data_IF_625511963645
#
_entry.id   IF_625511963645
#
_cell.length_a   1.000
_cell.length_b   1.000
_cell.length_c   1.000
_cell.angle_alpha   90.00
_cell.angle_beta   90.00
_cell.angle_gamma   90.00
#
_symmetry.space_group_name_H-M   'P 1'
#
loop_
_entity.id
_entity.type
_entity.pdbx_description
1 polymer ?
#
# COMPACT_ATOMS: atom_id res chain seq x y z
N UNK A 1 14.51 -8.59 -2.77
CA UNK A 1 13.86 -7.63 -2.13
C UNK A 1 13.36 -7.00 -3.57
N UNK A 2 13.71 -6.24 -3.89
CA UNK A 2 13.67 -5.35 -5.15
C UNK A 2 12.59 -6.13 -5.93
N UNK A 3 12.82 -7.36 -6.63
CA UNK A 3 11.94 -8.14 -7.27
C UNK A 3 10.45 -8.53 -6.40
N UNK A 4 10.75 -8.75 -4.98
CA UNK A 4 9.62 -9.48 -4.42
C UNK A 4 8.96 -8.21 -4.27
N UNK A 5 9.37 -6.92 -4.03
CA UNK A 5 8.75 -5.77 -3.82
C UNK A 5 7.69 -5.48 -4.98
N UNK A 6 8.03 -5.81 -6.50
CA UNK A 6 7.57 -5.59 -7.39
C UNK A 6 6.53 -6.68 -7.87
N UNK A 7 6.64 -7.81 -7.26
CA UNK A 7 5.66 -9.11 -7.59
C UNK A 7 4.62 -8.74 -6.39
N UNK A 8 4.61 -8.08 -5.09
CA UNK A 8 3.45 -7.88 -4.43
C UNK A 8 2.81 -6.55 -5.30
N UNK A 9 3.43 -5.04 -5.66
CA UNK A 9 3.00 -4.32 -5.96
C UNK A 9 2.47 -4.90 -7.54
N UNK A 10 2.95 -6.12 -8.27
CA UNK A 10 1.84 -5.97 -8.98
C UNK A 10 0.24 -7.07 -9.33
N UNK A 11 1.34 -7.43 -7.75
CA UNK A 11 -0.59 -7.95 -7.66
C UNK A 11 -1.24 -7.19 -6.60
N UNK A 12 -0.96 -6.05 -5.88
CA UNK A 12 -2.11 -4.96 -5.43
C UNK A 12 -2.24 -4.33 -7.20
N UNK A 13 -2.04 -4.20 -8.17
CA UNK A 13 -2.26 -3.66 -9.60
C UNK A 13 -3.60 -4.29 -10.12
N UNK A 14 -2.99 -5.86 -9.81
CA UNK A 14 -4.41 -6.60 -10.44
C UNK A 14 -5.72 -6.61 -9.45
N UNK A 15 -5.65 -6.11 -8.78
CA UNK A 15 -6.89 -6.28 -7.47
C UNK A 15 -7.87 -5.84 -8.23
N UNK A 16 -9.22 -6.09 -8.32
CA UNK A 16 -10.31 -5.78 -9.01
C UNK A 16 -10.62 -4.13 -8.06
N UNK A 17 -11.15 -2.97 -8.45
CA UNK A 17 -11.48 -2.06 -7.85
C UNK A 17 -12.73 -1.72 -8.46
N UNK A 18 -13.84 -1.28 -8.13
CA UNK A 18 -15.14 -0.66 -8.87
C UNK A 18 -14.96 1.04 -9.18
N UNK A 19 -15.23 1.32 -10.41
CA UNK A 19 -14.87 2.55 -11.15
C UNK A 19 -16.51 2.67 -12.02
N UNK A 20 -17.05 3.88 -11.93
CA UNK A 20 -17.99 4.75 -13.27
C UNK A 20 -17.08 5.70 -14.46
N UNK A 21 -17.96 4.79 -15.17
CA UNK A 21 -17.75 5.47 -16.80
C UNK A 21 -18.57 6.71 -16.65
N UNK A 22 -17.33 7.94 -17.45
CA UNK A 22 -17.54 9.43 -17.10
C UNK A 22 -17.82 10.09 -18.27
N UNK A 23 -16.97 9.17 -19.37
CA UNK A 23 -16.77 9.30 -21.06
C UNK A 23 -18.24 9.17 -21.59
N UNK A 24 -18.69 9.56 -22.86
CA UNK A 24 -19.71 9.45 -23.47
C UNK A 24 -19.07 7.66 -24.77
N UNK A 25 -17.90 7.64 -24.25
CA UNK A 25 -17.01 7.06 -25.39
C UNK A 25 -17.91 5.52 -24.87
N UNK A 26 -18.90 5.07 -26.14
CA UNK A 26 -19.16 3.13 -26.10
C UNK A 26 -18.17 1.95 -25.80
N UNK A 27 -16.80 2.55 -26.26
CA UNK A 27 -16.04 1.23 -26.15
C UNK A 27 -14.79 1.97 -25.81
N UNK A 28 -14.35 1.47 -24.77
CA UNK A 28 -13.02 1.00 -24.38
C UNK A 28 -12.60 0.42 -25.04
N UNK A 29 -10.63 0.85 -25.90
CA UNK A 29 -9.94 -0.45 -26.58
C UNK A 29 -8.55 -0.75 -25.03
N UNK A 30 -8.79 -1.58 -25.15
CA UNK A 30 -7.90 -2.07 -23.91
C UNK A 30 -6.21 -2.32 -25.13
N UNK A 31 -5.14 -2.17 -24.48
CA UNK A 31 -3.68 -2.52 -24.98
C UNK A 31 -3.66 -4.05 -25.26
N UNK A 32 -4.03 -4.76 -24.65
CA UNK A 32 -4.72 -6.30 -25.61
C UNK A 32 -5.15 -6.14 -26.42
N UNK A 33 -5.96 -5.26 -27.18
CA UNK A 33 -6.64 -5.52 -28.48
C UNK A 33 -8.04 -5.81 -28.32
N UNK A 34 -8.42 -6.25 -27.11
CA UNK A 34 -9.95 -6.13 -26.44
C UNK A 34 -10.49 -5.16 -26.48
N UNK A 35 -12.20 -4.79 -27.07
CA UNK A 35 -12.90 -4.04 -26.30
C UNK A 35 -14.21 -4.36 -25.74
N UNK A 36 -13.92 -3.14 -24.31
CA UNK A 36 -14.68 -3.26 -23.42
C UNK A 36 -16.06 -1.78 -23.79
N UNK A 37 -17.07 -3.00 -24.13
CA UNK A 37 -18.75 -1.73 -24.54
C UNK A 37 -18.81 -1.21 -23.10
N UNK A 38 -19.31 -0.06 -22.12
CA UNK A 38 -19.49 0.36 -21.67
C UNK A 38 -20.29 1.98 -22.13
N UNK A 39 -21.41 1.77 -20.93
CA UNK A 39 -22.02 3.29 -21.29
C UNK A 39 -21.98 4.21 -19.86
N UNK A 40 -21.92 5.53 -20.32
CA UNK A 40 -21.64 6.48 -19.34
C UNK A 40 -22.62 6.74 -18.11
N UNK A 41 -22.05 6.45 -16.77
CA UNK A 41 -22.93 5.93 -15.45
C UNK A 41 -22.87 4.69 -15.20
N UNK A 42 -22.31 4.16 -16.18
CA UNK A 42 -22.42 2.53 -15.87
C UNK A 42 -21.06 2.22 -14.76
N UNK A 43 -21.95 1.37 -13.78
CA UNK A 43 -20.08 0.87 -12.80
C UNK A 43 -19.87 -0.32 -13.17
N UNK A 44 -18.55 -0.44 -13.40
CA UNK A 44 -17.64 -1.62 -14.15
C UNK A 44 -16.45 -1.74 -13.12
N UNK A 45 -16.01 -3.06 -13.08
CA UNK A 45 -14.81 -3.29 -12.33
C UNK A 45 -13.85 -3.73 -13.04
N UNK A 46 -12.58 -3.55 -13.04
CA UNK A 46 -11.86 -3.05 -13.54
C UNK A 46 -10.03 -3.68 -12.56
N UNK A 47 -9.45 -4.03 -13.73
CA UNK A 47 -7.74 -3.76 -12.41
C UNK A 47 -7.81 -2.58 -11.84
N UNK A 48 -6.90 -2.48 -11.15
CA UNK A 48 -6.68 -1.70 -10.33
C UNK A 48 -5.85 -0.27 -11.62
N UNK A 49 -4.31 -1.21 -12.35
CA UNK A 49 -3.54 -0.49 -12.59
C UNK A 49 -4.36 -0.10 -14.12
N UNK A 50 -5.81 -0.84 -14.35
CA UNK A 50 -6.13 -0.08 -15.78
C UNK A 50 -7.35 1.06 -15.37
N UNK A 51 -7.65 0.90 -14.19
CA UNK A 51 -8.56 1.87 -13.55
C UNK A 51 -8.19 3.29 -13.31
N UNK A 52 -6.53 2.94 -12.72
CA UNK A 52 -6.04 4.22 -12.64
C UNK A 52 -5.50 4.72 -13.99
N UNK A 53 -5.17 3.81 -14.89
CA UNK A 53 -4.97 4.61 -16.39
C UNK A 53 -6.12 5.44 -17.00
N UNK A 54 -7.41 4.62 -17.30
CA UNK A 54 -8.74 5.04 -17.73
C UNK A 54 -8.79 6.71 -16.49
N UNK A 55 -8.83 6.29 -15.24
CA UNK A 55 -8.90 8.17 -14.72
C UNK A 55 -8.23 8.95 -14.59
N UNK A 56 -6.60 8.72 -15.30
CA UNK A 56 -6.00 9.82 -15.68
C UNK A 56 -6.41 10.30 -17.13
N UNK A 57 -6.88 9.70 -18.16
CA UNK A 57 -7.57 10.21 -19.40
C UNK A 57 -8.73 10.71 -19.01
N UNK A 58 -9.57 10.59 -17.69
CA UNK A 58 -11.14 11.57 -17.60
C UNK A 58 -11.77 10.33 -18.06
N UNK A 59 -11.51 9.05 -18.64
CA UNK A 59 -12.75 8.14 -18.82
C UNK A 59 -13.62 7.70 -18.14
N UNK A 60 -13.17 7.39 -16.75
CA UNK A 60 -13.39 6.73 -15.27
C UNK A 60 -13.47 7.76 -14.20
N UNK A 61 -14.21 7.43 -12.84
CA UNK A 61 -14.30 8.12 -11.75
C UNK A 61 -14.04 6.60 -10.83
N UNK A 62 -13.34 6.77 -10.28
CA UNK A 62 -12.99 6.54 -8.66
C UNK A 62 -14.07 6.05 -7.94
N UNK A 63 -14.61 4.64 -7.62
CA UNK A 63 -15.55 4.65 -6.54
C UNK A 63 -15.04 3.63 -5.62
N UNK A 64 -13.91 3.60 -5.40
CA UNK A 64 -13.24 2.39 -4.39
C UNK A 64 -12.72 3.50 -3.08
N UNK A 65 -13.41 2.93 -1.97
CA UNK A 65 -12.99 4.11 -1.10
C UNK A 65 -12.39 2.88 0.29
N UNK A 66 -11.21 2.70 -0.05
CA UNK A 66 -10.06 1.96 0.68
C UNK A 66 -9.50 2.30 1.57
N UNK A 67 -9.27 3.93 1.35
CA UNK A 67 -8.33 4.77 2.33
C UNK A 67 -9.19 5.76 2.72
N UNK A 68 -8.95 5.77 3.79
CA UNK A 68 -9.95 7.04 4.73
C UNK A 68 -8.88 7.37 5.73
N UNK A 69 -8.39 8.94 5.82
CA UNK A 69 -7.35 9.52 6.82
C UNK A 69 -8.10 8.95 8.66
N UNK A 70 -9.25 8.92 8.63
CA UNK A 70 -9.77 8.73 10.02
C UNK A 70 -9.01 7.26 10.46
N UNK A 71 -9.47 6.39 9.75
CA UNK A 71 -9.05 4.75 9.74
C UNK A 71 -7.24 4.96 10.09
N UNK A 72 -6.74 5.77 9.17
CA UNK A 72 -5.05 5.91 8.94
C UNK A 72 -5.21 6.29 10.63
N UNK A 73 -5.16 7.29 10.94
CA UNK A 73 -5.20 8.18 12.13
C UNK A 73 -5.73 7.17 13.22
N UNK A 74 -6.48 6.24 13.60
CA UNK A 74 -6.71 4.78 14.17
C UNK A 74 -5.27 4.17 14.22
N UNK A 75 -4.71 3.96 13.17
CA UNK A 75 -4.33 2.21 12.88
C UNK A 75 -2.46 3.32 13.62
N UNK A 76 -2.08 4.71 13.22
CA UNK A 76 -1.70 5.31 13.71
C UNK A 76 -1.25 5.26 15.41
N UNK A 77 -2.26 5.84 15.83
CA UNK A 77 -2.59 5.71 17.52
C UNK A 77 -2.44 4.47 17.81
N UNK A 78 -2.98 3.61 17.23
CA UNK A 78 -2.65 1.72 17.85
C UNK A 78 -1.44 1.43 17.92
N UNK A 79 -0.80 1.67 17.13
CA UNK A 79 0.37 1.37 16.42
C UNK A 79 1.42 2.25 17.77
N UNK A 80 0.94 3.66 17.57
CA UNK A 80 2.16 4.14 18.91
C UNK A 80 1.96 3.62 20.12
N UNK A 81 1.00 2.85 20.81
CA UNK A 81 0.81 1.85 21.80
C UNK A 81 1.31 0.92 21.69
N UNK A 82 1.76 0.24 21.01
CA UNK A 82 2.46 -0.97 21.04
C UNK A 82 3.87 -0.76 21.30
N UNK A 83 4.64 -1.19 22.80
CA UNK A 83 5.49 -1.07 23.66
C UNK A 83 6.43 -2.62 23.12
N UNK A 84 6.09 -3.57 22.80
CA UNK A 84 6.86 -4.51 22.56
C UNK A 84 6.38 -5.44 21.33
N UNK A 85 7.42 -6.11 20.93
CA UNK A 85 7.25 -6.99 19.48
C UNK A 85 6.14 -8.23 19.97
N UNK A 86 5.17 -8.51 21.15
CA UNK A 86 3.87 -9.13 21.06
C UNK A 86 2.98 -8.04 20.96
N UNK A 87 2.94 -7.05 21.13
CA UNK A 87 1.63 -5.74 20.95
C UNK A 87 1.29 -5.96 19.21
N UNK A 88 2.56 -6.33 18.30
CA UNK A 88 2.23 -6.12 17.06
C UNK A 88 0.92 -6.49 16.70
N UNK A 89 0.07 -5.74 15.85
CA UNK A 89 -0.85 -6.11 15.27
C UNK A 89 -1.01 -6.12 13.71
N UNK A 90 -1.95 -7.06 12.98
CA UNK A 90 -1.83 -7.14 12.00
C UNK A 90 -2.44 -5.91 11.52
N UNK A 91 -1.95 -5.45 10.46
CA UNK A 91 -2.38 -4.19 9.61
C UNK A 91 -3.73 -4.46 8.53
N UNK A 92 -4.34 -3.92 7.69
CA UNK A 92 -5.60 -3.67 6.90
C UNK A 92 -5.00 -4.49 5.26
N UNK A 93 -4.87 -5.49 4.94
CA UNK A 93 -4.19 -5.72 3.54
C UNK A 93 -3.89 -4.71 2.82
N UNK A 94 -3.06 -4.68 1.91
CA UNK A 94 -2.66 -3.74 1.06
C UNK A 94 -1.86 -2.84 1.68
N UNK A 95 -2.12 -1.98 3.08
CA UNK A 95 -2.50 -1.28 3.57
C UNK A 95 -1.18 0.20 3.12
N UNK A 96 0.12 -0.41 2.64
CA UNK A 96 0.94 0.51 2.19
C UNK A 96 0.95 1.19 1.00
N UNK A 97 0.51 -0.21 0.02
CA UNK A 97 0.31 0.03 -1.18
C UNK A 97 -1.08 1.10 -1.25
N UNK A 98 -2.16 1.09 -0.43
CA UNK A 98 -3.21 2.24 -0.51
C UNK A 98 -2.69 2.89 0.17
N UNK A 99 -2.44 2.96 0.75
CA UNK A 99 -1.85 4.90 1.60
C UNK A 99 -0.86 5.26 0.21
N UNK A 100 0.28 4.79 -0.09
CA UNK A 100 1.23 5.03 -1.84
C UNK A 100 0.25 5.79 -2.93
N UNK A 101 -0.92 4.82 -2.99
CA UNK A 101 -1.87 4.81 -4.11
C UNK A 101 -2.49 6.73 -3.87
N UNK A 102 -2.93 6.32 -2.32
CA UNK A 102 -3.47 8.05 -1.91
C UNK A 102 -2.94 8.82 -2.21
N UNK A 103 -1.45 8.92 -1.75
CA UNK A 103 -0.47 10.13 -1.85
C UNK A 103 -0.10 10.55 -3.86
N UNK A 104 0.18 9.29 -4.75
CA UNK A 104 -0.01 9.63 -5.43
C UNK A 104 -1.21 10.63 -6.37
N UNK A 105 -2.37 9.71 -6.04
CA UNK A 105 -3.72 10.70 -6.23
C UNK A 105 -3.58 12.00 -5.87
N UNK A 106 -3.09 12.49 -4.05
CA UNK A 106 -3.16 13.84 -3.99
C UNK A 106 -1.91 14.50 -4.72
N UNK A 107 -1.02 14.13 -4.82
CA UNK A 107 -0.09 14.38 -6.02
C UNK A 107 -0.51 15.17 -7.53
N UNK A 108 -1.70 14.44 -8.06
CA UNK A 108 -2.05 14.41 -9.37
C UNK A 108 -3.16 15.76 -9.33
N UNK A 109 -4.32 15.39 -8.24
CA UNK A 109 -4.54 16.49 -7.60
C UNK A 109 -4.10 18.04 -7.56
N UNK A 110 -3.25 17.78 -7.11
CA UNK A 110 -2.37 19.07 -6.53
C UNK A 110 -1.73 19.38 -7.77
N UNK A 111 -1.89 18.76 -8.79
CA UNK A 111 -0.95 19.33 -10.36
C UNK A 111 -2.64 19.90 -10.94
N UNK A 112 -3.31 19.47 -11.15
CA UNK A 112 -4.19 19.95 -11.60
C UNK A 112 -5.34 21.16 -11.16
N UNK A 113 -5.25 20.84 -9.68
CA UNK A 113 -5.75 21.76 -8.70
C UNK A 113 -5.27 22.31 -7.32
N UNK A 114 -4.19 23.14 -7.28
CA UNK A 114 -3.57 23.38 -6.21
C UNK A 114 -4.35 24.25 -5.29
N UNK A 115 -5.23 23.22 -4.79
CA UNK A 115 -5.85 23.56 -3.44
C UNK A 115 -4.98 23.36 -2.17
N UNK A 116 -4.93 24.05 -1.11
CA UNK A 116 -4.53 23.67 0.23
C UNK A 116 -4.91 22.64 1.04
N UNK A 117 -6.16 22.61 0.80
CA UNK A 117 -6.51 21.41 1.47
C UNK A 117 -5.74 19.86 1.24
N UNK A 118 -5.72 19.40 0.19
CA UNK A 118 -5.13 18.39 -0.56
C UNK A 118 -3.31 18.33 0.15
N UNK A 119 -2.86 19.60 -0.06
CA UNK A 119 -1.32 20.05 0.97
C UNK A 119 -1.16 19.56 1.69
N UNK A 120 -1.79 19.80 3.17
CA UNK A 120 -2.25 19.65 4.29
C UNK A 120 -2.75 18.25 4.54
N UNK A 121 -3.82 17.76 3.74
CA UNK A 121 -4.05 16.08 3.79
C UNK A 121 -3.02 15.36 3.40
N UNK A 122 -2.27 15.84 2.13
CA UNK A 122 -0.83 14.74 2.30
C UNK A 122 0.05 14.92 2.76
N UNK A 123 0.47 16.17 3.33
CA UNK A 123 1.32 16.10 4.69
C UNK A 123 0.91 15.16 5.76
N UNK A 124 -0.51 14.81 6.09
CA UNK A 124 -0.72 14.19 6.89
C UNK A 124 -0.95 13.05 7.12
N UNK A 125 -1.39 12.45 5.79
CA UNK A 125 -0.81 11.09 5.73
C UNK A 125 0.81 10.70 5.40
N UNK A 126 1.77 11.60 4.93
CA UNK A 126 3.16 10.77 4.56
C UNK A 126 3.69 11.29 5.97
N UNK A 127 3.55 12.48 6.75
CA UNK A 127 3.77 11.95 8.05
C UNK A 127 3.12 10.99 9.24
N UNK A 128 1.77 10.22 9.08
CA UNK A 128 1.14 9.60 9.69
C UNK A 128 1.90 8.04 9.20
N UNK A 129 1.83 7.81 8.11
CA UNK A 129 2.38 6.83 7.36
C UNK A 129 4.27 6.16 7.93
N UNK A 130 4.45 7.53 8.07
CA UNK A 130 6.31 7.31 8.44
C UNK A 130 6.21 7.14 9.61
N UNK A 131 5.40 7.66 10.76
CA UNK A 131 5.43 6.98 12.14
C UNK A 131 5.04 5.80 12.09
N UNK A 132 3.65 5.14 11.64
CA UNK A 132 3.62 3.87 11.70
C UNK A 132 4.73 2.86 11.18
N UNK A 133 5.36 3.17 10.04
CA UNK A 133 6.37 2.47 9.46
C UNK A 133 7.65 2.14 10.03
N UNK A 134 7.98 3.06 10.55
CA UNK A 134 9.33 3.71 11.92
C UNK A 134 8.43 2.81 12.98
N UNK A 135 7.60 3.10 13.84
CA UNK A 135 7.41 2.52 15.09
C UNK A 135 7.28 0.77 14.57
N UNK A 136 6.74 0.04 13.73
CA UNK A 136 6.35 -0.96 13.31
C UNK A 136 7.64 -1.76 12.96
N UNK A 137 8.82 -1.01 11.98
CA UNK A 137 9.96 -1.82 11.92
C UNK A 137 10.93 -1.34 12.92
N UNK A 138 10.86 -0.68 13.94
CA UNK A 138 11.10 -0.64 15.56
C UNK A 138 11.37 -2.09 16.07
N UNK A 139 9.84 -2.25 16.20
CA UNK A 139 9.40 -3.76 16.90
C UNK A 139 9.79 -4.60 16.25
N UNK A 140 9.79 -4.85 14.60
CA UNK A 140 10.51 -5.84 13.88
C UNK A 140 11.86 -6.30 14.34
N UNK A 141 12.67 -5.29 13.74
CA UNK A 141 14.21 -5.48 14.53
C UNK A 141 14.41 -6.14 15.71
N UNK A 142 13.61 -5.28 16.57
CA UNK A 142 13.88 -5.84 18.35
C UNK A 142 13.40 -7.13 18.33
N UNK A 143 12.45 -7.83 17.83
CA UNK A 143 11.84 -8.99 17.52
C UNK A 143 13.10 -9.82 17.30
N UNK A 144 14.06 -9.64 16.05
CA UNK A 144 14.80 -10.29 15.36
C UNK A 144 16.19 -10.48 16.71
N UNK A 145 16.47 -9.33 16.83
CA UNK A 145 17.67 -9.36 18.34
C UNK A 145 17.17 -10.05 19.53
N UNK A 146 15.95 -9.84 20.17
CA UNK A 146 15.56 -10.59 21.35
C UNK A 146 15.42 -12.15 21.55
N UNK A 147 14.33 -12.41 20.25
CA UNK A 147 13.55 -13.55 20.44
C UNK A 147 14.05 -14.93 19.72
N UNK A 148 15.49 -14.21 18.84
CA UNK A 148 15.88 -15.87 17.95
C UNK A 148 14.88 -16.70 17.13
N UNK A 149 14.24 -15.34 16.36
CA UNK A 149 13.42 -15.59 14.79
C UNK A 149 12.33 -16.58 15.57
N UNK A 150 10.97 -16.37 15.74
CA UNK A 150 9.96 -16.91 15.53
C UNK A 150 9.36 -16.42 14.57
N UNK A 151 9.80 -16.98 13.50
CA UNK A 151 9.14 -16.46 12.06
C UNK A 151 7.85 -16.34 11.48
N UNK A 152 7.08 -18.39 12.25
CA UNK A 152 5.63 -18.39 12.36
C UNK A 152 4.71 -17.20 12.75
N UNK A 153 5.21 -16.88 14.22
CA UNK A 153 4.44 -15.81 14.53
C UNK A 153 4.42 -14.50 14.20
N UNK A 154 5.61 -14.03 13.70
CA UNK A 154 5.86 -12.63 12.98
C UNK A 154 5.13 -13.03 11.32
N UNK A 155 5.22 -13.84 10.87
CA UNK A 155 4.27 -14.18 9.47
C UNK A 155 2.44 -13.62 9.74
N UNK A 156 2.15 -13.84 11.04
CA UNK A 156 0.40 -13.57 11.39
C UNK A 156 0.21 -12.04 11.39
N UNK A 157 1.47 -11.33 12.11
CA UNK A 157 1.66 -9.93 12.13
C UNK A 157 1.74 -8.99 11.04
N UNK A 158 3.28 -9.28 10.66
CA UNK A 158 3.83 -8.49 9.58
C UNK A 158 2.91 -8.96 8.59
N UNK A 159 3.17 -7.16 7.40
CA UNK A 159 2.51 -7.82 6.67
C UNK A 159 3.48 -7.96 5.20
N UNK A 160 3.21 -8.47 4.28
CA UNK A 160 3.98 -8.73 3.31
C UNK A 160 5.77 -8.24 2.81
N UNK A 161 5.27 -6.85 2.79
CA UNK A 161 6.51 -5.52 2.53
C UNK A 161 7.15 -5.82 3.84
N UNK A 162 6.46 -6.08 5.08
CA UNK A 162 7.31 -5.91 6.03
C UNK A 162 8.09 -7.14 6.49
N UNK A 163 7.55 -8.74 5.31
CA UNK A 163 8.11 -9.58 5.73
C UNK A 163 9.39 -9.77 4.97
N UNK A 164 9.35 -9.13 3.86
CA UNK A 164 10.22 -9.58 2.54
C UNK A 164 11.57 -8.42 3.09
N UNK A 165 11.13 -7.14 3.48
CA UNK A 165 12.84 -6.71 4.73
C UNK A 165 13.39 -7.68 5.57
N UNK A 166 12.16 -8.38 6.38
CA UNK A 166 12.47 -8.79 7.68
C UNK A 166 13.90 -10.10 7.58
N UNK A 167 13.27 -11.00 6.84
CA UNK A 167 13.42 -12.06 5.91
C UNK A 167 15.23 -11.81 5.29
N UNK A 168 15.01 -10.92 4.33
CA UNK A 168 16.80 -10.17 3.86
C UNK A 168 17.32 -9.81 5.41
N UNK A 169 17.13 -8.87 6.69
CA UNK A 169 17.83 -8.60 7.08
C UNK A 169 18.19 -10.03 8.26
N UNK A 170 17.09 -11.18 8.49
CA UNK A 170 18.00 -11.37 9.44
C UNK A 170 18.96 -12.75 8.99
N UNK A 171 18.41 -12.92 7.17
CA UNK A 171 19.77 -13.62 6.89
C UNK A 171 21.04 -12.88 6.60
N UNK A 172 21.23 -11.82 6.15
CA UNK A 172 22.24 -11.06 6.43
C UNK A 172 23.01 -10.99 8.03
N UNK A 173 22.05 -10.74 8.69
CA UNK A 173 22.48 -10.98 10.16
C UNK A 173 23.41 -12.45 10.50
N UNK A 174 22.59 -13.67 10.09
CA UNK A 174 23.00 -15.13 10.26
C UNK A 174 24.42 -15.20 9.23
N UNK A 175 24.51 -14.59 7.67
CA UNK A 175 25.61 -14.38 7.26
C UNK A 175 26.83 -14.26 7.78
N UNK A 176 26.66 -12.68 8.72
CA UNK A 176 27.52 -11.88 9.38
C UNK A 176 28.33 -12.61 10.84
N UNK A 177 27.24 -13.30 11.37
CA UNK A 177 27.59 -14.55 12.69
C UNK A 177 28.20 -15.67 12.20
N UNK A 178 27.33 -16.16 11.04
CA UNK A 178 28.62 -17.34 11.05
C UNK A 178 30.17 -17.11 10.13
N UNK A 179 30.48 -15.66 9.61
CA UNK A 179 31.52 -15.24 9.55
C UNK A 179 32.70 -14.99 10.50
N UNK A 180 31.68 -14.51 11.53
CA UNK A 180 32.79 -13.67 12.79
C UNK A 180 33.03 -15.28 13.70
N UNK A 181 32.35 -16.23 13.07
CA UNK A 181 32.80 -17.57 14.53
C UNK A 181 31.64 -17.24 15.31
N UNK A 182 30.28 -16.28 15.54
CA UNK A 182 29.46 -16.72 16.49
C UNK A 182 27.84 -17.38 16.49
#
# INVERSE_FOLDING_TARGET
MLEEMELLKEAFERTPVKVVVVSEAETIKLPSGSTINVKKGEEIELPRWLANTLEEKGIVQRKWNEFSIDELMKIEYKTMKMRTPKDLEQLPNNFYWICSEHLHHLEKLLKTNPDPNYIQEKKKVAESLNKIMTRRLSLLVESLLIFGVDLPSLQLKATPEELVLIQRFYEDLRKWKEVLGT
#
